data_IF_231418436173
#
_entry.id   IF_231418436173
#
_cell.length_a   1.000
_cell.length_b   1.000
_cell.length_c   1.000
_cell.angle_alpha   90.00
_cell.angle_beta   90.00
_cell.angle_gamma   90.00
#
_symmetry.space_group_name_H-M   'P 1'
#
loop_
_entity.id
_entity.type
_entity.pdbx_description
1 polymer ?
#
# COMPACT_ATOMS: atom_id res chain seq x y z
N UNK A 1 12.79 10.23 -13.79
CA UNK A 1 13.97 9.03 -13.80
C UNK A 1 12.68 8.04 -13.41
N UNK A 2 13.25 7.30 -14.31
CA UNK A 2 11.88 6.37 -14.24
C UNK A 2 13.32 5.16 -14.28
N UNK A 3 12.96 3.98 -12.85
CA UNK A 3 13.16 2.56 -12.75
C UNK A 3 12.69 1.55 -13.53
N UNK A 4 13.96 0.47 -13.67
CA UNK A 4 13.29 -0.12 -14.78
C UNK A 4 14.36 -1.64 -14.19
N UNK A 5 12.98 -2.84 -13.86
CA UNK A 5 13.37 -3.87 -12.93
C UNK A 5 14.17 -4.81 -14.00
N UNK A 6 14.97 -5.60 -14.00
CA UNK A 6 15.16 -6.55 -14.87
C UNK A 6 15.23 -7.98 -14.04
N UNK A 7 14.67 -9.30 -14.42
CA UNK A 7 14.88 -10.68 -14.15
C UNK A 7 14.81 -11.64 -15.25
N UNK A 8 15.66 -12.20 -14.47
CA UNK A 8 16.14 -13.38 -15.38
C UNK A 8 16.60 -14.82 -14.65
N UNK A 9 16.58 -15.98 -14.95
CA UNK A 9 16.23 -17.26 -14.56
C UNK A 9 17.79 -17.69 -14.12
N UNK A 10 18.24 -17.06 -15.53
CA UNK A 10 20.21 -17.36 -15.41
C UNK A 10 20.50 -15.96 -15.48
N UNK A 11 21.96 -15.83 -15.00
CA UNK A 11 22.97 -14.61 -14.90
C UNK A 11 23.36 -14.58 -16.45
N UNK A 12 23.75 -15.24 -17.09
CA UNK A 12 24.18 -14.94 -18.25
C UNK A 12 22.64 -14.06 -19.70
N UNK A 13 21.87 -14.15 -19.29
CA UNK A 13 20.96 -13.68 -20.14
C UNK A 13 20.87 -12.44 -19.51
N UNK A 14 20.67 -12.03 -18.48
CA UNK A 14 20.43 -11.07 -17.63
C UNK A 14 21.81 -9.85 -18.23
N UNK A 15 22.75 -10.26 -17.98
CA UNK A 15 24.18 -9.67 -18.73
C UNK A 15 24.24 -8.98 -19.52
N UNK A 16 23.71 -10.41 -20.97
CA UNK A 16 23.88 -9.80 -22.58
C UNK A 16 22.04 -8.84 -22.36
N UNK A 17 21.44 -8.54 -21.74
CA UNK A 17 19.84 -7.68 -21.82
C UNK A 17 20.28 -6.59 -21.38
N UNK A 18 21.13 -6.38 -20.11
CA UNK A 18 22.03 -5.81 -19.34
C UNK A 18 22.83 -4.89 -20.70
N UNK A 19 23.61 -5.43 -21.46
CA UNK A 19 24.55 -4.81 -22.22
C UNK A 19 24.03 -4.45 -23.54
N UNK A 20 22.88 -5.14 -23.99
CA UNK A 20 21.68 -4.44 -24.95
C UNK A 20 21.30 -3.12 -24.84
N UNK A 21 20.82 -3.05 -23.79
CA UNK A 21 20.28 -1.69 -23.07
C UNK A 21 21.06 -0.96 -22.94
N UNK A 22 22.22 -0.88 -22.15
CA UNK A 22 23.15 -0.41 -22.09
C UNK A 22 23.66 0.65 -23.23
N UNK A 23 23.85 -0.15 -24.86
CA UNK A 23 24.16 0.34 -26.11
C UNK A 23 22.75 1.47 -26.86
N UNK A 24 22.15 1.00 -25.97
CA UNK A 24 20.85 2.13 -26.78
C UNK A 24 20.70 3.42 -25.89
N UNK A 25 20.32 3.30 -24.10
CA UNK A 25 20.10 4.29 -23.62
C UNK A 25 21.09 4.63 -22.68
N UNK A 26 21.40 5.67 -21.90
CA UNK A 26 22.57 6.08 -20.82
C UNK A 26 21.51 5.24 -19.36
N UNK A 27 21.89 3.93 -18.90
CA UNK A 27 21.71 3.82 -17.86
C UNK A 27 22.36 3.42 -16.78
N UNK A 28 22.40 3.52 -15.66
CA UNK A 28 23.20 3.48 -14.75
C UNK A 28 22.89 1.99 -13.67
N UNK A 29 23.88 1.31 -13.70
CA UNK A 29 23.07 -0.22 -12.73
C UNK A 29 23.15 0.06 -11.38
N UNK A 30 21.80 -0.01 -10.46
CA UNK A 30 21.70 0.01 -9.09
C UNK A 30 22.05 -1.23 -8.22
N UNK A 31 22.89 -2.23 -9.27
CA UNK A 31 22.80 -3.75 -8.74
C UNK A 31 21.56 -4.12 -8.20
N UNK A 32 21.05 -5.01 -7.55
CA UNK A 32 19.98 -5.81 -6.78
C UNK A 32 19.23 -5.01 -6.00
N UNK A 33 17.70 -5.50 -6.59
CA UNK A 33 16.85 -4.33 -6.51
C UNK A 33 16.49 -3.98 -4.98
N UNK A 34 16.59 -3.48 -4.25
CA UNK A 34 16.00 -3.00 -2.62
C UNK A 34 14.60 -2.33 -2.64
N UNK A 35 14.03 -1.41 -3.80
CA UNK A 35 13.48 -0.84 -3.68
C UNK A 35 12.71 -0.72 -5.09
N UNK A 36 11.08 -1.06 -5.13
CA UNK A 36 10.30 -0.55 -6.52
C UNK A 36 9.24 -0.24 -6.05
N UNK A 37 8.59 1.10 -6.75
CA UNK A 37 7.36 1.43 -6.35
C UNK A 37 7.14 1.92 -4.63
N UNK A 38 7.89 2.66 -4.51
CA UNK A 38 7.57 2.66 -2.70
C UNK A 38 7.56 1.47 -1.83
N UNK A 39 8.11 -0.02 -2.58
CA UNK A 39 7.94 -1.43 -2.02
C UNK A 39 9.18 -1.29 -1.51
N UNK A 40 9.68 -1.83 -0.30
CA UNK A 40 10.94 -2.62 -0.30
C UNK A 40 11.07 -4.18 0.14
N UNK A 41 12.11 -4.06 -0.77
CA UNK A 41 12.80 -5.80 -1.29
C UNK A 41 13.72 -6.41 -0.28
N UNK A 42 13.56 -7.40 0.07
CA UNK A 42 14.53 -8.01 1.08
C UNK A 42 14.28 -9.58 0.68
N UNK A 43 15.46 -9.68 0.11
CA UNK A 43 15.59 -11.25 -0.31
C UNK A 43 16.73 -11.91 0.55
N UNK A 44 16.59 -12.94 1.04
CA UNK A 44 17.66 -13.62 1.89
C UNK A 44 17.79 -15.40 0.80
N UNK A 45 18.84 -15.04 0.12
CA UNK A 45 19.78 -16.45 -1.07
C UNK A 45 19.46 -17.90 -0.46
N UNK A 46 19.92 -17.44 1.04
CA UNK A 46 20.44 -18.96 1.76
C UNK A 46 19.43 -19.69 2.12
N UNK A 47 17.78 -18.55 2.72
CA UNK A 47 16.94 -19.25 3.33
C UNK A 47 16.11 -19.26 1.59
N UNK A 48 15.83 -18.94 0.41
CA UNK A 48 15.19 -19.01 -0.35
C UNK A 48 14.07 -17.51 -0.48
N UNK A 49 13.86 -17.47 0.69
CA UNK A 49 12.74 -16.06 0.96
C UNK A 49 13.22 -14.76 0.42
N UNK A 50 11.67 -13.75 -0.07
CA UNK A 50 11.66 -12.55 -0.56
C UNK A 50 10.68 -11.88 0.05
N UNK A 51 10.63 -11.35 0.74
CA UNK A 51 9.93 -10.28 1.60
C UNK A 51 9.77 -8.81 1.03
N UNK A 52 8.90 -8.35 0.81
CA UNK A 52 7.73 -7.31 0.10
C UNK A 52 7.54 -6.51 1.18
N UNK A 53 7.36 -4.82 1.69
CA UNK A 53 6.85 -4.32 2.97
C UNK A 53 6.66 -2.62 2.11
N UNK A 54 5.87 -2.04 3.06
CA UNK A 54 5.64 -0.48 2.58
C UNK A 54 5.46 0.39 3.94
N UNK A 55 6.24 -0.20 5.43
CA UNK A 55 6.16 0.64 6.19
C UNK A 55 5.99 1.64 5.75
N UNK A 56 7.90 2.59 4.70
CA UNK A 56 7.66 4.02 5.16
C UNK A 56 6.89 4.64 4.60
N UNK A 57 6.27 3.84 3.43
CA UNK A 57 4.87 4.53 2.83
C UNK A 57 4.05 4.74 4.01
N UNK A 58 3.26 3.31 4.93
CA UNK A 58 2.04 3.47 5.87
C UNK A 58 2.74 5.11 6.79
N UNK A 59 4.54 5.00 7.26
CA UNK A 59 4.04 5.99 7.59
C UNK A 59 3.97 7.28 7.12
N UNK A 60 4.00 7.77 6.27
CA UNK A 60 3.90 8.56 5.07
C UNK A 60 2.33 8.72 5.18
N UNK A 61 1.25 7.88 4.85
CA UNK A 61 -0.04 8.26 4.93
C UNK A 61 -0.66 8.51 6.41
N UNK A 62 0.14 7.70 7.35
CA UNK A 62 -0.49 8.30 8.73
C UNK A 62 -0.18 9.91 9.20
N UNK A 63 0.76 10.20 8.50
CA UNK A 63 1.39 11.68 8.62
C UNK A 63 0.37 12.52 7.96
N UNK A 64 0.08 11.94 6.61
CA UNK A 64 -0.84 12.94 5.98
C UNK A 64 -2.43 13.08 6.44
N UNK A 65 -2.83 12.11 7.16
CA UNK A 65 -4.11 12.14 8.11
C UNK A 65 -3.98 12.36 9.29
N UNK A 66 -3.03 12.93 9.66
CA UNK A 66 -2.86 13.02 11.27
C UNK A 66 -3.16 11.66 12.44
N UNK A 67 -2.81 10.36 11.36
CA UNK A 67 -2.92 9.18 12.53
C UNK A 67 -1.79 8.39 13.29
N UNK A 68 -0.50 9.88 12.78
CA UNK A 68 0.78 9.04 13.18
C UNK A 68 1.03 8.50 15.20
N UNK A 69 0.07 9.42 15.53
CA UNK A 69 -0.09 9.26 17.28
C UNK A 69 -1.33 8.58 17.83
N UNK A 70 -1.82 7.71 16.88
CA UNK A 70 -3.47 7.28 16.70
C UNK A 70 -2.84 5.69 17.60
N UNK A 71 -3.95 5.35 18.66
CA UNK A 71 -4.01 4.02 19.00
C UNK A 71 -4.17 2.99 18.22
N UNK A 72 -3.29 1.89 18.17
CA UNK A 72 -4.09 0.91 17.17
C UNK A 72 -4.56 0.12 17.42
N UNK A 73 -5.01 -0.73 16.62
CA UNK A 73 -6.25 -1.96 16.29
C UNK A 73 -5.95 -3.15 16.17
N UNK A 74 -6.57 -4.08 16.07
CA UNK A 74 -6.11 -5.73 15.65
C UNK A 74 -7.13 -5.98 14.05
N UNK A 75 -8.08 -4.88 14.01
CA UNK A 75 -8.34 -5.94 12.78
C UNK A 75 -8.70 -4.86 11.53
N UNK A 76 -8.83 -4.57 10.74
CA UNK A 76 -8.98 -3.56 9.57
C UNK A 76 -10.30 -2.90 9.73
N UNK A 77 -11.29 -3.63 9.85
CA UNK A 77 -12.77 -3.44 9.74
C UNK A 77 -13.34 -3.57 11.23
N UNK A 78 -14.26 -2.99 12.03
CA UNK A 78 -15.36 -3.58 12.66
C UNK A 78 -16.20 -3.90 12.01
N UNK A 79 -16.83 -5.71 12.85
CA UNK A 79 -17.63 -6.02 12.33
C UNK A 79 -19.32 -5.86 12.15
N UNK A 80 -19.54 -4.64 13.00
CA UNK A 80 -20.64 -4.18 13.12
C UNK A 80 -20.85 -2.80 12.36
N UNK A 81 -19.71 -2.69 11.43
CA UNK A 81 -20.07 -1.34 10.62
C UNK A 81 -21.25 -1.14 9.57
N UNK A 82 -22.31 -0.89 9.56
CA UNK A 82 -23.23 -0.64 8.54
C UNK A 82 -23.07 0.66 7.65
N UNK A 83 -22.73 0.26 6.93
CA UNK A 83 -22.61 1.56 5.88
C UNK A 83 -23.30 1.43 4.93
N UNK A 84 -24.18 2.61 5.22
CA UNK A 84 -25.33 3.32 3.68
C UNK A 84 -24.80 4.51 3.66
N UNK A 85 -25.08 4.88 1.68
CA UNK A 85 -25.23 5.78 1.65
C UNK A 85 -25.78 7.03 2.24
N UNK A 86 -24.96 8.21 2.10
CA UNK A 86 -25.31 9.34 3.22
C UNK A 86 -26.57 10.56 2.20
N UNK A 87 -26.79 9.65 1.42
CA UNK A 87 -27.77 11.03 0.33
C UNK A 87 -28.70 10.76 1.33
N UNK A 88 -29.07 9.36 2.15
CA UNK A 88 -30.59 9.32 2.52
C UNK A 88 -30.11 9.94 4.42
N UNK A 89 -28.66 10.34 4.46
CA UNK A 89 -28.55 11.02 6.01
C UNK A 89 -29.28 12.01 6.29
N UNK A 90 -29.59 12.89 6.94
CA UNK A 90 -29.50 14.23 7.52
C UNK A 90 -28.49 14.90 8.43
N UNK A 91 -27.57 13.89 8.30
CA UNK A 91 -26.11 14.14 8.74
C UNK A 91 -25.11 15.71 8.14
N UNK A 92 -24.31 16.23 9.19
CA UNK A 92 -23.33 17.40 8.51
C UNK A 92 -22.82 16.86 7.31
N UNK A 93 -22.35 17.54 6.22
CA UNK A 93 -21.08 17.13 5.62
C UNK A 93 -20.24 17.27 6.30
N UNK A 94 -19.35 16.24 5.54
CA UNK A 94 -18.04 16.65 6.30
C UNK A 94 -17.02 17.04 4.84
N UNK A 95 -15.94 17.98 5.22
CA UNK A 95 -15.20 17.84 4.26
C UNK A 95 -14.00 17.54 4.68
N UNK A 96 -13.54 16.02 4.46
CA UNK A 96 -12.51 15.20 4.30
C UNK A 96 -11.64 14.99 3.35
N UNK A 97 -10.27 14.63 3.20
CA UNK A 97 -10.02 13.99 1.85
C UNK A 97 -9.93 12.47 1.52
N UNK A 98 -11.28 12.00 1.62
CA UNK A 98 -11.80 10.87 1.44
C UNK A 98 -11.55 9.94 0.12
N UNK A 99 -11.59 10.62 -1.31
CA UNK A 99 -10.93 10.10 -2.27
C UNK A 99 -9.90 9.84 -2.43
N UNK A 100 -8.65 10.61 -1.61
CA UNK A 100 -7.01 10.80 -1.45
C UNK A 100 -6.73 9.34 -0.44
N UNK A 101 -7.78 9.09 0.52
CA UNK A 101 -7.69 8.15 1.70
C UNK A 101 -7.36 7.11 0.66
N UNK A 102 -9.07 6.77 0.53
CA UNK A 102 -9.24 5.46 -0.77
C UNK A 102 -7.83 4.79 -1.73
N UNK A 103 -7.87 6.22 -2.49
CA UNK A 103 -6.26 6.03 -3.23
C UNK A 103 -5.28 5.44 -2.76
N UNK A 104 -4.56 6.08 -1.33
CA UNK A 104 -3.73 6.23 -0.70
C UNK A 104 -3.75 3.85 -0.19
N UNK A 105 -5.19 4.17 0.40
CA UNK A 105 -5.19 2.59 1.16
C UNK A 105 -5.17 1.65 -0.21
N UNK A 106 -6.10 2.05 -1.32
CA UNK A 106 -5.98 1.21 -2.40
C UNK A 106 -4.71 1.03 -2.95
N UNK A 107 -3.97 1.29 -2.95
CA UNK A 107 -2.25 0.93 -3.15
C UNK A 107 -1.69 -0.05 -2.19
N UNK A 108 -2.06 0.49 -0.92
CA UNK A 108 -1.42 -0.95 0.24
C UNK A 108 -1.71 -1.93 0.17
N UNK A 109 -3.32 -1.91 -0.31
CA UNK A 109 -4.29 -3.29 0.04
C UNK A 109 -3.56 -3.88 -1.77
N UNK A 110 -2.99 -3.35 -2.75
CA UNK A 110 -3.26 -4.24 -3.72
C UNK A 110 -1.95 -4.82 -3.96
N UNK A 111 -0.98 -4.01 -3.13
CA UNK A 111 0.67 -4.42 -2.77
C UNK A 111 1.28 -5.51 -2.02
N UNK A 112 0.68 -5.16 -0.96
CA UNK A 112 1.68 -5.93 0.54
C UNK A 112 0.74 -6.36 1.48
N UNK A 113 -0.48 -5.82 1.27
CA UNK A 113 -2.09 -6.14 2.35
C UNK A 113 -3.22 -6.45 1.80
N UNK A 114 -3.31 -7.68 1.72
CA UNK A 114 -4.83 -8.23 0.65
C UNK A 114 -5.48 -7.99 1.88
N UNK A 115 -5.14 -8.19 2.95
CA UNK A 115 -6.34 -8.28 4.01
C UNK A 115 -7.35 -7.67 4.19
N UNK A 116 -6.61 -5.91 3.58
CA UNK A 116 -7.40 -4.46 3.68
C UNK A 116 -8.45 -4.76 2.43
N UNK A 117 -7.93 -5.57 1.78
CA UNK A 117 -9.00 -5.88 0.09
C UNK A 117 -10.27 -5.33 0.21
N UNK A 118 -10.89 -6.20 0.88
CA UNK A 118 -12.18 -6.30 1.17
C UNK A 118 -12.76 -4.51 1.49
N UNK A 119 -11.93 -4.34 3.15
CA UNK A 119 -12.49 -3.30 3.48
C UNK A 119 -12.58 -1.86 2.59
N UNK A 120 -11.15 -2.18 2.02
CA UNK A 120 -10.87 -0.91 0.96
C UNK A 120 -12.14 -0.77 -0.20
N UNK A 121 -12.18 -1.74 -0.58
CA UNK A 121 -13.26 -1.83 -1.82
C UNK A 121 -14.38 -1.83 -1.47
N UNK A 122 -14.76 -2.05 -0.14
CA UNK A 122 -16.39 -1.82 0.09
C UNK A 122 -16.48 0.14 0.79
N UNK A 123 -15.89 0.55 1.00
CA UNK A 123 -15.17 1.90 1.36
C UNK A 123 -15.50 2.82 -0.11
N UNK A 124 -14.63 2.17 -1.03
CA UNK A 124 -14.85 3.13 -2.02
C UNK A 124 -15.94 2.91 -3.27
N UNK A 125 -16.95 2.01 -2.43
CA UNK A 125 -18.34 2.41 -3.27
C UNK A 125 -19.29 3.97 -2.72
N UNK A 126 -18.46 4.74 -1.72
CA UNK A 126 -19.34 5.82 -1.10
C UNK A 126 -18.28 6.80 -1.42
N UNK A 127 -17.43 6.86 -2.48
CA UNK A 127 -16.33 8.26 -2.58
C UNK A 127 -17.41 9.40 -2.99
N UNK A 128 -18.17 9.15 -3.56
CA UNK A 128 -19.04 10.49 -4.29
C UNK A 128 -20.68 10.23 -2.83
N UNK A 129 -20.67 9.44 -1.76
CA UNK A 129 -21.87 9.69 -0.56
C UNK A 129 -21.44 9.33 0.43
N UNK A 130 -20.59 9.71 0.99
CA UNK A 130 -19.54 9.01 2.31
C UNK A 130 -20.12 11.02 3.47
N UNK A 131 -20.10 10.02 4.62
CA UNK A 131 -20.78 10.80 5.69
C UNK A 131 -19.65 10.35 6.76
N UNK A 132 -19.98 10.94 8.15
CA UNK A 132 -19.01 10.93 9.54
C UNK A 132 -18.69 9.25 9.68
N UNK A 133 -19.63 8.38 9.22
CA UNK A 133 -18.98 6.69 9.81
C UNK A 133 -18.12 6.15 8.73
N UNK A 134 -18.42 6.67 7.52
CA UNK A 134 -17.13 6.05 6.39
C UNK A 134 -16.23 7.04 6.36
N UNK A 135 -15.72 8.07 7.48
CA UNK A 135 -15.02 8.34 7.23
C UNK A 135 -13.63 8.00 8.63
N UNK A 136 -15.10 7.70 9.85
CA UNK A 136 -14.98 6.92 11.08
C UNK A 136 -13.92 5.45 10.15
N UNK A 137 -14.48 4.71 9.40
CA UNK A 137 -14.13 3.63 8.88
C UNK A 137 -12.86 3.50 8.48
N UNK A 138 -12.23 4.85 7.56
CA UNK A 138 -10.77 4.84 7.07
C UNK A 138 -10.06 4.98 8.30
N UNK A 139 -10.14 5.86 9.06
CA UNK A 139 -9.19 5.96 10.14
C UNK A 139 -8.83 4.67 11.11
N UNK A 140 -10.19 4.07 11.25
CA UNK A 140 -9.70 2.37 11.92
C UNK A 140 -9.11 1.64 11.00
N UNK A 141 -8.92 1.88 9.54
CA UNK A 141 -8.22 1.14 8.93
C UNK A 141 -6.65 1.93 8.63
N UNK A 142 -6.63 2.96 9.03
CA UNK A 142 -5.49 3.94 9.66
C UNK A 142 -4.63 2.93 10.64
N UNK A 143 -5.79 3.08 12.18
CA UNK A 143 -5.11 2.29 12.95
C UNK A 143 -4.62 1.12 13.22
N UNK A 144 -5.38 0.26 11.81
CA UNK A 144 -4.87 -1.24 11.91
C UNK A 144 -3.58 -1.09 11.46
N UNK A 145 -3.39 -0.36 10.21
CA UNK A 145 -1.72 -0.42 9.65
C UNK A 145 -0.87 0.15 10.85
N UNK A 146 -1.31 1.06 11.45
CA UNK A 146 -0.13 1.66 12.43
C UNK A 146 0.22 0.59 13.27
N UNK A 147 -0.73 -0.45 13.65
CA UNK A 147 -0.40 -1.71 14.56
C UNK A 147 0.45 -2.62 13.91
N UNK A 148 0.73 -2.34 12.73
CA UNK A 148 1.16 -3.35 12.09
C UNK A 148 2.02 -3.12 10.83
N UNK A 149 2.31 -1.79 10.87
CA UNK A 149 3.37 -1.41 9.85
C UNK A 149 4.50 -1.99 9.40
N UNK A 150 5.05 -2.94 10.56
CA UNK A 150 6.26 -3.72 10.05
C UNK A 150 6.13 -5.20 9.70
N UNK A 151 4.48 -5.44 8.89
CA UNK A 151 4.13 -6.82 8.50
C UNK A 151 4.60 -6.18 6.84
N UNK A 152 4.70 -7.42 6.41
CA UNK A 152 4.79 -7.57 4.87
C UNK A 152 4.56 -8.94 4.42
N UNK A 153 4.64 -9.08 3.13
CA UNK A 153 4.57 -10.39 2.57
C UNK A 153 5.79 -11.00 2.08
N UNK A 154 6.03 -12.37 2.95
CA UNK A 154 7.11 -13.17 2.69
C UNK A 154 6.98 -14.58 1.45
N UNK A 155 7.35 -14.53 0.43
CA UNK A 155 7.68 -15.93 -0.45
C UNK A 155 8.45 -16.60 -0.24
N UNK A 156 8.55 -17.80 -0.15
CA UNK A 156 9.46 -19.14 0.13
C UNK A 156 9.40 -19.90 -0.80
#
# INVERSE_FOLDING_TARGET
MDDFGLFADFKGGMIKLKGELNEKFQMTELGEMKKILGIRIERDRKQGTLTMSQGHYIDVILAQFNMSNAHPVSTPLHKMIKLNSSLDSTGPTIEVPYAKAIGSLMYVALSTWPDLAFAVQHLSQFIMTYGVEHWTAIKHILRYLKGSHDNGITFT
#
